data_IF_371091027136
#
_entry.id   IF_371091027136
#
_cell.length_a   1.000
_cell.length_b   1.000
_cell.length_c   1.000
_cell.angle_alpha   90.00
_cell.angle_beta   90.00
_cell.angle_gamma   90.00
#
_symmetry.space_group_name_H-M   'P 1'
#
loop_
_entity.id
_entity.type
_entity.pdbx_description
1 polymer ?
#
# COMPACT_ATOMS: atom_id res chain seq x y z
N UNK A 1 26.88 40.87 -39.19
CA UNK A 1 28.17 40.81 -39.05
C UNK A 1 28.64 39.86 -40.21
N UNK A 2 29.47 39.95 -40.91
CA UNK A 2 30.21 38.49 -41.72
C UNK A 2 28.71 37.34 -42.15
N UNK A 3 28.43 37.59 -43.44
CA UNK A 3 28.79 37.61 -44.82
C UNK A 3 29.83 36.04 -44.87
N UNK A 4 29.40 34.92 -45.19
CA UNK A 4 30.15 34.15 -46.16
C UNK A 4 29.47 33.20 -47.58
N UNK A 5 28.61 33.36 -48.58
CA UNK A 5 28.32 33.09 -49.41
C UNK A 5 29.52 32.22 -50.17
N UNK A 6 29.47 30.84 -50.35
CA UNK A 6 30.66 30.36 -51.62
C UNK A 6 29.74 29.00 -52.25
N UNK A 7 29.24 29.68 -53.27
CA UNK A 7 28.59 28.33 -54.12
C UNK A 7 29.65 27.96 -55.17
N UNK A 8 30.28 26.49 -55.34
CA UNK A 8 30.93 26.23 -55.84
C UNK A 8 30.29 25.39 -57.22
N UNK A 9 30.05 25.73 -58.90
CA UNK A 9 29.93 25.43 -59.72
C UNK A 9 30.44 24.00 -59.91
N UNK A 10 30.04 22.55 -60.00
CA UNK A 10 30.65 21.90 -61.20
C UNK A 10 31.00 22.48 -62.37
N UNK A 11 32.50 22.33 -63.04
CA UNK A 11 32.89 22.25 -64.10
C UNK A 11 33.16 21.30 -64.58
N UNK A 12 32.09 21.01 -65.57
CA UNK A 12 32.18 19.87 -66.68
C UNK A 12 32.45 20.57 -68.19
N UNK A 13 33.90 20.74 -68.10
CA UNK A 13 34.25 20.92 -69.71
C UNK A 13 34.36 20.10 -70.47
N UNK A 14 33.50 20.23 -71.55
CA UNK A 14 33.48 19.45 -72.64
C UNK A 14 34.35 19.67 -73.79
N UNK A 15 35.81 19.49 -73.43
CA UNK A 15 36.96 19.35 -74.63
C UNK A 15 37.08 18.88 -75.70
N UNK A 16 36.48 19.42 -76.75
CA UNK A 16 36.09 18.97 -78.41
C UNK A 16 36.94 18.51 -79.17
N UNK A 17 37.64 16.86 -79.32
CA UNK A 17 38.66 16.29 -79.69
C UNK A 17 38.92 16.62 -81.45
N UNK A 18 39.21 17.89 -81.10
CA UNK A 18 39.82 18.15 -82.85
C UNK A 18 40.74 17.31 -83.49
N UNK A 19 40.22 15.84 -83.56
CA UNK A 19 41.17 15.01 -84.46
C UNK A 19 41.22 15.55 -85.86
N UNK A 20 41.82 16.39 -86.88
CA UNK A 20 42.29 16.52 -87.75
C UNK A 20 43.20 15.15 -88.48
N UNK A 21 42.69 13.83 -89.16
CA UNK A 21 43.33 13.26 -90.36
C UNK A 21 42.98 13.28 -91.67
N UNK A 22 43.96 13.56 -92.21
CA UNK A 22 43.85 13.72 -93.68
C UNK A 22 43.76 12.75 -94.35
N UNK A 23 43.13 12.64 -95.71
CA UNK A 23 43.10 12.31 -96.66
C UNK A 23 43.11 11.00 -96.88
N UNK A 24 42.40 9.66 -97.28
CA UNK A 24 42.13 9.64 -98.62
C UNK A 24 40.79 8.65 -99.70
N UNK A 25 41.54 9.34 -100.94
CA UNK A 25 40.17 8.72 -101.67
C UNK A 25 40.11 7.42 -102.21
N UNK A 26 38.80 7.08 -101.75
CA UNK A 26 38.53 5.09 -102.25
C UNK A 26 37.47 5.11 -102.70
N UNK A 27 37.01 6.08 -103.73
CA UNK A 27 35.70 5.51 -104.62
C UNK A 27 36.18 3.85 -105.28
N UNK A 28 35.65 2.90 -104.32
CA UNK A 28 35.50 1.03 -104.80
C UNK A 28 34.74 1.01 -104.13
N UNK A 29 33.36 0.55 -104.84
CA UNK A 29 32.10 0.31 -104.79
C UNK A 29 31.18 0.15 -103.47
N UNK A 30 30.20 0.76 -102.97
CA UNK A 30 29.63 0.36 -102.13
C UNK A 30 28.97 -0.87 -102.57
N UNK A 31 29.30 -1.99 -101.55
CA UNK A 31 28.75 -3.27 -101.92
C UNK A 31 27.65 -3.12 -101.37
N UNK A 32 26.12 -3.11 -101.62
CA UNK A 32 24.78 -2.96 -101.09
C UNK A 32 24.18 -3.60 -100.22
N UNK A 33 25.43 -4.98 -100.08
CA UNK A 33 25.72 -5.12 -98.79
C UNK A 33 25.62 -4.81 -97.41
N UNK A 34 26.72 -4.24 -97.60
CA UNK A 34 27.30 -2.88 -96.34
C UNK A 34 26.55 -1.76 -95.48
N UNK A 35 25.85 -1.59 -96.65
CA UNK A 35 24.98 -0.11 -96.67
C UNK A 35 23.48 -1.09 -96.13
N UNK A 36 23.01 -2.08 -96.28
CA UNK A 36 21.99 -3.13 -95.50
C UNK A 36 22.45 -3.42 -94.13
N UNK A 37 23.76 -4.12 -93.85
CA UNK A 37 24.20 -4.52 -92.39
C UNK A 37 24.27 -2.78 -91.60
N UNK A 38 24.81 -1.81 -91.78
CA UNK A 38 24.87 -0.91 -91.43
C UNK A 38 23.15 0.01 -90.75
N UNK A 39 22.59 -0.44 -91.41
CA UNK A 39 20.81 0.00 -91.07
C UNK A 39 20.41 -1.17 -90.78
N UNK A 40 20.75 -2.23 -90.84
CA UNK A 40 20.18 -2.95 -89.88
C UNK A 40 20.70 -3.18 -87.78
N UNK A 41 21.94 -2.66 -88.28
CA UNK A 41 22.63 -2.15 -87.01
C UNK A 41 22.26 -0.66 -86.03
N UNK A 42 21.92 -0.36 -87.22
CA UNK A 42 21.37 1.04 -86.88
C UNK A 42 19.80 0.93 -86.05
N UNK A 43 19.54 0.27 -86.76
CA UNK A 43 18.08 -0.07 -85.94
C UNK A 43 18.01 -1.58 -85.41
N UNK A 44 18.65 -2.13 -84.99
CA UNK A 44 19.21 -2.80 -83.66
C UNK A 44 19.43 -2.20 -82.58
N UNK A 45 20.30 -1.29 -82.93
CA UNK A 45 20.76 0.04 -81.85
C UNK A 45 19.32 0.97 -81.27
N UNK A 46 18.96 1.36 -82.15
CA UNK A 46 17.64 2.25 -81.73
C UNK A 46 16.45 1.22 -80.87
N UNK A 47 16.29 -0.27 -81.46
CA UNK A 47 15.49 -0.91 -80.61
C UNK A 47 15.70 -0.82 -79.10
N UNK A 48 16.94 -1.16 -79.22
CA UNK A 48 17.68 -1.70 -77.88
C UNK A 48 17.70 0.17 -77.19
N UNK A 49 17.82 0.98 -77.78
CA UNK A 49 17.94 2.37 -77.14
C UNK A 49 16.46 2.24 -76.62
N UNK A 50 15.45 2.06 -77.46
CA UNK A 50 13.84 2.43 -77.24
C UNK A 50 13.39 1.38 -75.81
N UNK A 51 13.63 -0.34 -75.89
CA UNK A 51 13.46 -0.74 -74.58
C UNK A 51 14.14 -0.37 -73.27
N UNK A 52 15.51 0.31 -73.23
CA UNK A 52 16.02 0.33 -72.61
C UNK A 52 15.56 2.09 -71.71
N UNK A 53 15.08 2.95 -72.91
CA UNK A 53 14.28 4.25 -72.28
C UNK A 53 12.45 3.51 -71.73
N UNK A 54 12.36 2.47 -72.16
CA UNK A 54 11.11 2.47 -71.19
C UNK A 54 10.97 1.86 -69.96
N UNK A 55 12.47 1.14 -70.07
CA UNK A 55 12.92 0.46 -68.47
C UNK A 55 13.07 1.59 -67.90
N UNK A 56 13.59 2.74 -68.07
CA UNK A 56 13.93 3.71 -67.21
C UNK A 56 12.63 4.58 -67.02
N UNK A 57 11.83 4.59 -67.62
CA UNK A 57 10.84 4.93 -67.41
C UNK A 57 9.75 4.37 -66.22
N UNK A 58 9.86 3.02 -66.29
CA UNK A 58 9.20 2.52 -65.41
C UNK A 58 10.30 2.70 -64.33
N UNK A 59 11.47 2.62 -64.14
CA UNK A 59 12.27 2.55 -63.15
C UNK A 59 11.85 4.10 -62.38
N UNK A 60 11.71 4.70 -63.18
CA UNK A 60 11.67 6.56 -62.71
C UNK A 60 10.36 6.68 -61.81
N UNK A 61 9.01 6.32 -62.74
CA UNK A 61 8.17 5.93 -61.83
C UNK A 61 7.69 5.31 -60.60
N UNK A 62 8.64 4.02 -60.67
CA UNK A 62 8.42 2.80 -59.48
C UNK A 62 9.26 3.74 -58.14
N UNK A 63 10.20 4.83 -58.75
CA UNK A 63 11.06 5.54 -57.30
C UNK A 63 10.22 6.70 -56.75
N UNK A 64 9.28 7.00 -57.95
CA UNK A 64 8.58 7.94 -57.79
C UNK A 64 7.30 7.36 -56.48
N UNK A 65 6.86 6.53 -57.49
CA UNK A 65 6.06 6.02 -55.76
C UNK A 65 6.53 5.63 -54.40
N UNK A 66 7.91 5.27 -54.90
CA UNK A 66 8.72 5.23 -53.72
C UNK A 66 8.98 6.30 -52.82
N UNK A 67 9.19 7.33 -53.33
CA UNK A 67 9.88 8.51 -52.44
C UNK A 67 8.25 8.96 -52.06
N UNK A 68 7.21 9.14 -52.68
CA UNK A 68 5.79 9.34 -51.80
C UNK A 68 5.36 8.64 -50.78
N UNK A 69 5.79 7.52 -50.61
CA UNK A 69 5.31 6.51 -49.64
C UNK A 69 6.03 6.87 -48.46
N UNK A 70 7.13 7.33 -48.64
CA UNK A 70 8.64 7.66 -47.93
C UNK A 70 8.30 8.79 -47.32
N UNK A 71 8.03 9.90 -47.78
CA UNK A 71 7.32 11.28 -47.62
C UNK A 71 6.03 10.93 -46.46
N UNK A 72 4.93 10.29 -46.88
CA UNK A 72 3.94 9.62 -45.82
C UNK A 72 4.46 9.15 -44.57
N UNK A 73 5.50 8.21 -44.95
CA UNK A 73 5.77 7.89 -43.52
C UNK A 73 6.76 8.46 -42.98
N UNK A 74 7.44 9.55 -43.37
CA UNK A 74 8.01 10.64 -42.70
C UNK A 74 7.44 11.51 -41.88
N UNK A 75 6.39 12.32 -42.68
CA UNK A 75 4.86 12.68 -42.09
C UNK A 75 4.39 12.30 -40.67
N UNK A 76 3.88 10.81 -40.61
CA UNK A 76 3.67 10.11 -39.88
C UNK A 76 4.46 9.94 -38.55
N UNK A 77 5.51 9.74 -39.07
CA UNK A 77 6.82 9.63 -38.00
C UNK A 77 6.80 10.94 -37.00
N UNK A 78 6.96 11.91 -37.89
CA UNK A 78 6.98 13.30 -37.31
C UNK A 78 5.89 13.76 -36.45
N UNK A 79 4.99 13.16 -36.88
CA UNK A 79 3.86 13.41 -35.88
C UNK A 79 3.31 12.63 -34.27
N UNK A 80 4.10 11.09 -35.05
CA UNK A 80 4.24 10.54 -33.50
C UNK A 80 5.24 11.12 -32.44
N UNK A 81 6.45 11.89 -33.22
CA UNK A 81 7.44 11.94 -32.38
C UNK A 81 6.78 13.67 -31.77
N UNK A 82 6.28 14.37 -31.96
CA UNK A 82 5.30 15.52 -31.87
C UNK A 82 4.55 14.80 -30.21
N UNK A 83 4.04 14.08 -30.66
CA UNK A 83 2.91 13.89 -30.06
C UNK A 83 3.27 13.13 -28.69
N UNK A 84 4.37 12.16 -28.64
CA UNK A 84 5.43 11.61 -27.40
C UNK A 84 6.12 12.81 -26.88
N UNK A 85 6.33 13.80 -27.48
CA UNK A 85 6.78 14.97 -26.90
C UNK A 85 6.06 15.81 -25.85
N UNK A 86 4.93 15.64 -26.29
CA UNK A 86 3.92 16.68 -25.73
C UNK A 86 3.65 15.87 -24.48
N UNK A 87 3.39 14.72 -24.44
CA UNK A 87 3.53 13.71 -23.59
C UNK A 87 4.41 13.83 -22.05
N UNK A 88 5.59 13.89 -22.81
CA UNK A 88 6.76 13.96 -22.04
C UNK A 88 6.53 15.29 -21.15
N UNK A 89 6.59 16.72 -22.10
CA UNK A 89 5.96 17.78 -21.29
C UNK A 89 5.13 17.71 -20.62
N UNK A 90 4.39 17.10 -20.73
CA UNK A 90 2.81 17.24 -19.51
C UNK A 90 3.32 16.03 -18.46
N UNK A 91 3.79 14.93 -18.89
CA UNK A 91 4.05 14.20 -17.64
C UNK A 91 5.69 14.88 -16.45
N UNK A 92 6.19 15.65 -17.40
CA UNK A 92 7.11 16.56 -16.84
C UNK A 92 6.73 17.56 -15.61
N UNK A 93 5.58 17.85 -15.88
CA UNK A 93 5.01 18.99 -15.39
C UNK A 93 4.23 18.32 -14.07
N UNK A 94 3.70 17.34 -14.32
CA UNK A 94 2.69 16.70 -13.45
C UNK A 94 4.05 15.97 -12.20
N UNK A 95 5.06 15.58 -12.78
CA UNK A 95 6.24 15.47 -11.64
C UNK A 95 6.45 15.98 -10.74
N UNK A 96 6.72 17.55 -11.53
CA UNK A 96 7.19 18.63 -10.56
C UNK A 96 5.89 19.24 -9.63
N UNK A 97 4.88 19.03 -10.12
CA UNK A 97 3.91 19.10 -9.31
C UNK A 97 3.70 18.38 -8.16
N UNK A 98 3.81 17.01 -8.14
CA UNK A 98 4.03 16.14 -7.14
C UNK A 98 5.51 16.01 -6.50
N UNK A 99 6.26 16.57 -7.12
CA UNK A 99 7.86 17.03 -5.88
C UNK A 99 7.53 17.99 -5.34
N UNK A 100 6.15 19.24 -5.42
CA UNK A 100 5.99 20.30 -4.55
C UNK A 100 5.51 19.63 -3.73
N UNK A 101 4.04 19.22 -3.90
CA UNK A 101 3.42 18.74 -2.54
C UNK A 101 3.53 17.22 -1.74
N UNK A 102 4.68 16.69 -2.19
CA UNK A 102 5.80 15.49 -1.34
C UNK A 102 6.25 16.47 -0.30
N UNK A 103 7.02 17.67 -1.07
CA UNK A 103 7.79 18.69 0.12
C UNK A 103 6.65 18.66 1.07
N UNK A 104 5.72 19.46 0.65
CA UNK A 104 5.10 20.40 1.76
C UNK A 104 4.59 19.10 2.76
N UNK A 105 4.24 18.19 2.21
CA UNK A 105 3.82 17.29 3.00
C UNK A 105 5.00 16.50 4.07
N UNK A 106 6.53 16.24 3.53
CA UNK A 106 6.98 16.19 4.54
C UNK A 106 7.30 17.18 5.59
N UNK A 107 7.43 18.57 5.04
CA UNK A 107 7.06 19.48 6.09
C UNK A 107 6.43 19.86 7.08
N UNK A 108 5.00 19.58 6.70
CA UNK A 108 3.90 19.07 7.56
C UNK A 108 3.95 18.07 8.28
N UNK A 109 4.68 17.02 8.24
CA UNK A 109 4.29 15.61 8.71
C UNK A 109 5.71 16.00 10.24
N UNK A 110 6.90 16.65 9.88
CA UNK A 110 8.09 17.28 10.42
C UNK A 110 7.45 18.15 11.86
N UNK A 111 6.39 18.67 11.09
CA UNK A 111 5.75 20.05 12.41
C UNK A 111 5.31 19.13 13.20
N UNK A 112 3.87 18.10 12.78
CA UNK A 112 3.01 17.57 13.48
C UNK A 112 4.27 15.95 14.36
N UNK A 113 4.83 16.29 14.07
CA UNK A 113 5.97 15.15 14.63
C UNK A 113 6.54 15.83 15.91
N UNK A 114 7.20 16.99 15.38
CA UNK A 114 7.86 17.81 16.53
C UNK A 114 6.57 18.42 17.55
N UNK A 115 5.17 18.72 17.46
CA UNK A 115 4.33 19.17 18.02
C UNK A 115 3.93 17.78 18.98
N UNK A 116 4.05 16.64 18.30
CA UNK A 116 4.04 15.61 19.22
C UNK A 116 4.98 15.47 20.48
N UNK A 117 6.16 15.29 20.04
CA UNK A 117 7.25 15.65 20.77
C UNK A 117 7.75 16.68 22.08
N UNK A 118 6.96 17.84 21.82
CA UNK A 118 6.81 18.84 22.44
C UNK A 118 5.43 18.78 23.85
N UNK A 119 4.35 18.14 23.05
CA UNK A 119 3.39 17.77 24.06
C UNK A 119 3.86 16.58 25.04
N UNK A 120 4.18 15.46 24.54
CA UNK A 120 5.07 14.08 25.52
C UNK A 120 5.97 15.06 26.51
N UNK A 121 6.65 15.71 25.75
CA UNK A 121 7.78 16.46 26.75
C UNK A 121 7.10 16.91 27.70
N UNK A 122 5.70 18.00 27.41
CA UNK A 122 5.13 18.70 28.45
C UNK A 122 4.44 17.75 29.31
N UNK A 123 3.90 16.59 28.65
CA UNK A 123 3.10 15.20 29.40
C UNK A 123 4.17 14.79 30.86
N UNK A 124 5.85 14.80 30.34
CA UNK A 124 6.62 14.04 31.19
C UNK A 124 6.72 15.03 32.10
N UNK A 125 7.20 16.33 31.90
CA UNK A 125 7.82 17.06 33.01
C UNK A 125 6.94 17.05 33.68
N UNK A 126 4.97 17.01 33.57
CA UNK A 126 4.22 17.35 34.34
C UNK A 126 3.89 16.04 35.18
N UNK A 127 4.70 14.99 35.44
CA UNK A 127 4.55 13.80 35.60
C UNK A 127 3.43 12.76 35.50
N UNK A 128 2.39 13.16 34.50
CA UNK A 128 1.50 12.71 34.02
C UNK A 128 1.46 11.51 32.94
N UNK A 129 0.59 10.62 33.25
CA UNK A 129 0.66 9.15 32.60
C UNK A 129 -1.08 9.11 31.88
N UNK A 130 -0.92 8.34 30.95
CA UNK A 130 -2.06 7.98 29.92
C UNK A 130 -2.72 6.56 30.99
N UNK A 131 -3.83 6.87 31.29
CA UNK A 131 -4.71 5.94 32.01
C UNK A 131 -6.26 5.40 30.93
N UNK A 132 -5.82 4.73 30.50
CA UNK A 132 -6.94 3.99 29.57
C UNK A 132 -8.44 3.56 30.28
N UNK A 133 -8.94 4.56 30.04
CA UNK A 133 -10.91 4.93 30.64
C UNK A 133 -11.56 4.13 29.21
N UNK A 134 -12.47 3.40 29.98
CA UNK A 134 -13.62 3.03 28.82
C UNK A 134 -14.49 3.76 27.80
N UNK A 135 -14.28 5.12 27.54
CA UNK A 135 -14.20 6.48 26.54
C UNK A 135 -13.05 6.57 25.83
N UNK A 136 -11.90 6.03 26.07
CA UNK A 136 -10.51 6.43 25.84
C UNK A 136 -9.21 7.41 26.74
N UNK A 137 -8.64 7.42 26.59
CA UNK A 137 -7.33 7.61 27.34
C UNK A 137 -7.43 9.05 27.97
N UNK A 138 -6.83 9.28 29.38
CA UNK A 138 -7.19 10.27 30.16
C UNK A 138 -5.76 10.78 30.79
N UNK A 139 -5.63 11.47 30.84
CA UNK A 139 -4.37 12.15 31.50
C UNK A 139 -4.53 12.60 32.90
N UNK A 140 -3.69 11.78 33.89
CA UNK A 140 -3.53 11.84 35.27
C UNK A 140 -2.16 11.68 35.66
N UNK A 141 -2.09 12.02 36.98
CA UNK A 141 -1.07 12.21 37.78
C UNK A 141 -0.43 10.76 38.03
N UNK A 142 0.73 10.02 38.20
CA UNK A 142 1.11 9.12 38.63
C UNK A 142 0.59 8.18 39.87
N UNK A 143 0.15 9.25 40.72
CA UNK A 143 -0.59 8.84 41.99
C UNK A 143 -1.88 8.13 42.06
N UNK A 144 -2.60 8.90 41.06
CA UNK A 144 -4.14 9.22 40.62
C UNK A 144 -3.98 7.96 39.66
N UNK A 145 -3.48 7.20 38.72
CA UNK A 145 -3.41 6.22 38.34
C UNK A 145 -2.91 4.86 39.02
N UNK A 146 -2.16 5.20 39.88
CA UNK A 146 -1.71 3.89 40.95
C UNK A 146 -3.31 3.56 41.71
N UNK A 147 -4.31 4.77 42.53
CA UNK A 147 -5.15 4.52 42.89
C UNK A 147 -6.60 4.09 42.16
N UNK A 148 -6.42 4.80 40.79
CA UNK A 148 -7.12 4.32 40.06
C UNK A 148 -7.28 2.69 39.32
N UNK A 149 -5.83 2.11 39.53
CA UNK A 149 -5.36 0.69 39.53
C UNK A 149 -6.04 -0.34 40.56
N UNK A 150 -5.79 0.75 42.01
CA UNK A 150 -6.05 -0.17 42.61
C UNK A 150 -8.02 -0.72 43.17
N UNK A 151 -8.62 0.27 42.41
CA UNK A 151 -10.01 0.38 42.34
C UNK A 151 -10.61 -0.67 41.40
N UNK A 152 -9.68 -1.17 40.56
CA UNK A 152 -10.17 -2.39 39.32
C UNK A 152 -10.69 -1.92 38.27
N UNK A 153 -11.05 -2.73 37.38
CA UNK A 153 -11.25 -2.39 35.80
C UNK A 153 -12.54 -1.46 35.88
N UNK A 154 -12.73 -0.99 34.87
CA UNK A 154 -14.24 0.10 35.04
C UNK A 154 -13.95 1.66 34.15
N UNK A 155 -15.14 1.95 33.55
CA UNK A 155 -15.00 2.89 33.84
C UNK A 155 -14.15 4.30 34.77
N UNK A 156 -14.04 5.45 34.58
CA UNK A 156 -13.53 6.49 35.75
C UNK A 156 -14.91 6.42 36.72
N UNK A 157 -15.93 6.67 36.47
CA UNK A 157 -17.46 6.33 37.41
C UNK A 157 -17.64 5.39 37.98
N UNK A 158 -17.47 4.58 37.27
CA UNK A 158 -17.69 2.90 38.13
C UNK A 158 -16.31 3.07 39.25
N UNK A 159 -15.28 3.39 38.56
CA UNK A 159 -14.17 3.14 39.74
C UNK A 159 -14.13 4.14 41.15
N UNK A 160 -14.52 5.41 41.19
CA UNK A 160 -14.79 6.65 41.89
C UNK A 160 -15.81 5.94 42.46
N UNK A 161 -17.33 5.28 42.26
CA UNK A 161 -18.31 5.19 42.80
C UNK A 161 -17.60 4.04 44.16
N UNK A 162 -16.71 2.94 43.21
CA UNK A 162 -16.02 2.32 44.64
C UNK A 162 -15.41 2.51 45.78
N UNK A 163 -14.95 3.79 45.31
CA UNK A 163 -14.04 4.08 46.55
C UNK A 163 -15.28 5.29 47.21
N UNK A 164 -15.85 5.84 46.77
CA UNK A 164 -17.31 6.13 47.51
C UNK A 164 -17.88 5.33 48.66
N UNK A 165 -17.89 4.34 47.99
CA UNK A 165 -19.03 3.02 48.46
C UNK A 165 -17.92 2.68 49.57
N UNK A 166 -16.47 2.18 49.24
CA UNK A 166 -15.56 1.72 50.37
C UNK A 166 -15.37 2.84 51.45
N UNK A 167 -14.81 3.82 51.29
CA UNK A 167 -15.11 5.08 52.47
C UNK A 167 -16.33 5.30 52.96
N UNK A 168 -17.56 4.97 52.57
CA UNK A 168 -19.03 4.59 53.62
C UNK A 168 -18.67 3.77 54.13
N UNK A 169 -18.22 2.33 53.83
CA UNK A 169 -18.30 1.35 54.89
C UNK A 169 -17.15 1.53 55.88
N UNK A 170 -15.80 2.03 55.67
CA UNK A 170 -14.72 2.32 56.54
C UNK A 170 -15.49 3.41 57.45
N UNK A 171 -16.06 4.54 57.41
CA UNK A 171 -16.87 4.95 58.16
C UNK A 171 -17.75 4.78 59.00
N UNK A 172 -18.77 3.83 58.34
CA UNK A 172 -20.01 2.96 59.16
C UNK A 172 -18.78 2.29 60.06
N UNK A 173 -18.30 1.51 60.37
CA UNK A 173 -17.25 0.59 60.72
C UNK A 173 -16.55 1.61 61.92
N UNK A 174 -16.11 2.47 61.82
CA UNK A 174 -15.40 3.71 62.78
C UNK A 174 -16.36 3.97 63.34
N UNK A 175 -17.59 4.56 62.94
CA UNK A 175 -18.56 4.96 63.80
C UNK A 175 -19.28 3.69 64.70
N UNK A 176 -19.49 2.50 64.38
CA UNK A 176 -19.94 1.35 65.27
C UNK A 176 -18.49 0.86 66.16
N UNK A 177 -17.18 1.06 65.49
CA UNK A 177 -16.14 0.75 66.76
C UNK A 177 -16.18 1.65 68.34
N UNK A 178 -16.16 3.09 67.89
CA UNK A 178 -16.57 4.06 68.41
C UNK A 178 -17.79 3.84 69.54
N UNK A 179 -19.07 3.30 69.18
CA UNK A 179 -20.25 2.92 69.76
C UNK A 179 -19.84 1.80 70.70
N UNK A 180 -19.19 1.01 70.21
CA UNK A 180 -18.49 -0.46 70.90
C UNK A 180 -18.02 0.03 72.28
N UNK A 181 -16.56 0.93 71.49
CA UNK A 181 -15.82 1.46 72.68
C UNK A 181 -16.78 2.09 73.77
N UNK A 182 -17.37 3.62 73.63
CA UNK A 182 -18.15 3.92 74.51
C UNK A 182 -18.96 3.48 75.15
N UNK A 183 -19.90 1.88 74.75
CA UNK A 183 -19.83 1.17 75.80
C UNK A 183 -19.41 -0.24 76.30
N UNK A 184 -18.27 -0.10 76.39
CA UNK A 184 -17.35 -0.71 77.10
C UNK A 184 -16.63 0.01 77.96
N UNK A 185 -16.23 1.34 77.79
CA UNK A 185 -15.94 2.06 78.69
C UNK A 185 -17.18 2.05 79.79
N UNK A 186 -18.70 2.04 79.61
CA UNK A 186 -19.48 2.49 80.50
C UNK A 186 -19.34 1.00 81.24
N UNK A 187 -19.07 -0.24 80.30
CA UNK A 187 -19.35 -1.73 81.41
C UNK A 187 -18.41 -1.67 82.17
N UNK A 188 -16.93 -1.16 82.11
CA UNK A 188 -15.95 -0.76 83.00
C UNK A 188 -16.71 0.05 84.49
N UNK A 189 -16.95 1.11 83.82
CA UNK A 189 -17.45 2.02 84.85
C UNK A 189 -18.76 1.04 85.83
N UNK A 190 -19.77 0.36 85.32
CA UNK A 190 -20.73 -0.45 86.00
C UNK A 190 -20.36 -1.27 86.33
N UNK A 191 -19.04 -2.47 86.21
CA UNK A 191 -18.40 -3.27 86.41
C UNK A 191 -17.39 -3.11 87.61
N UNK A 192 -17.29 -1.96 87.97
CA UNK A 192 -16.21 -0.93 89.01
C UNK A 192 -17.42 -1.35 90.19
N UNK A 193 -18.69 -0.07 89.78
CA UNK A 193 -19.58 -0.50 90.76
C UNK A 193 -20.33 -1.45 91.61
N UNK A 194 -20.22 -2.76 90.58
CA UNK A 194 -20.90 -3.98 91.00
C UNK A 194 -19.84 -4.47 91.80
N UNK A 195 -18.41 -4.45 91.44
CA UNK A 195 -17.52 -4.94 92.09
C UNK A 195 -17.65 -4.54 94.09
N UNK A 196 -18.32 -3.36 93.81
CA UNK A 196 -18.17 -2.47 95.09
C UNK A 196 -19.18 -3.13 96.46
N UNK A 197 -20.26 -4.12 95.31
CA UNK A 197 -21.79 -3.59 96.39
C UNK A 197 -21.94 -5.25 96.78
N UNK A 198 -21.82 -6.42 95.84
CA UNK A 198 -22.18 -7.58 96.06
C UNK A 198 -21.09 -9.08 96.09
N UNK A 199 -21.41 -9.38 97.08
CA UNK A 199 -20.61 -11.04 97.45
C UNK A 199 -21.59 -11.89 96.82
N UNK A 200 -20.99 -13.35 96.66
CA UNK A 200 -21.57 -14.29 96.03
C UNK A 200 -22.75 -15.06 96.06
N UNK A 201 -23.71 -14.56 95.21
CA UNK A 201 -25.21 -15.23 95.59
C UNK A 201 -25.07 -16.48 94.18
N UNK A 202 -25.55 -17.47 94.72
CA UNK A 202 -25.72 -19.10 94.42
C UNK A 202 -27.24 -18.45 93.41
N UNK A 203 -27.37 -19.01 92.37
CA UNK A 203 -27.97 -19.89 91.49
C UNK A 203 -28.43 -19.12 90.07
N UNK A 204 -27.66 -19.02 89.42
CA UNK A 204 -27.49 -18.17 87.82
C UNK A 204 -26.31 -18.40 87.05
N UNK A 205 -24.96 -18.87 87.32
CA UNK A 205 -24.19 -18.83 86.24
C UNK A 205 -24.61 -19.87 84.83
N UNK A 206 -25.52 -21.06 85.28
CA UNK A 206 -25.61 -22.18 84.45
C UNK A 206 -26.41 -21.92 83.33
N UNK A 207 -27.56 -21.19 83.45
CA UNK A 207 -28.52 -20.91 82.59
C UNK A 207 -27.99 -19.98 82.02
N UNK A 208 -27.20 -18.87 82.18
CA UNK A 208 -26.35 -18.01 81.09
C UNK A 208 -25.43 -18.64 80.04
N UNK A 209 -25.19 -19.30 80.82
CA UNK A 209 -23.87 -20.45 79.58
C UNK A 209 -24.91 -20.95 78.55
N UNK A 210 -26.24 -21.39 79.33
CA UNK A 210 -26.84 -22.37 77.94
C UNK A 210 -27.80 -21.25 76.60
N UNK A 211 -27.96 -20.26 77.57
CA UNK A 211 -28.04 -18.52 76.36
C UNK A 211 -26.90 -18.57 75.27
N UNK A 212 -25.57 -18.11 75.90
CA UNK A 212 -24.96 -18.04 75.69
C UNK A 212 -24.37 -18.95 74.39
N UNK A 213 -24.23 -20.25 74.70
CA UNK A 213 -24.03 -21.45 73.86
C UNK A 213 -24.98 -22.09 72.62
N UNK A 214 -26.59 -21.52 73.03
CA UNK A 214 -27.72 -21.28 71.92
C UNK A 214 -27.48 -20.17 71.19
N UNK A 215 -26.76 -18.94 71.57
CA UNK A 215 -26.48 -18.35 70.11
C UNK A 215 -25.04 -18.54 69.42
N UNK A 216 -24.53 -18.80 69.99
CA UNK A 216 -23.79 -19.39 69.34
C UNK A 216 -23.74 -20.25 68.69
N UNK A 217 -24.11 -21.57 68.96
CA UNK A 217 -24.84 -22.82 67.69
C UNK A 217 -25.63 -22.00 66.70
N UNK A 218 -26.54 -20.79 66.72
CA UNK A 218 -27.05 -20.48 65.67
C UNK A 218 -26.40 -19.51 64.80
N UNK A 219 -24.98 -18.59 65.29
CA UNK A 219 -24.33 -18.26 64.28
C UNK A 219 -23.60 -18.96 63.66
N UNK A 220 -22.99 -19.93 64.24
CA UNK A 220 -22.35 -21.08 63.46
C UNK A 220 -23.38 -21.72 62.52
N UNK A 221 -24.81 -22.21 62.82
CA UNK A 221 -25.44 -22.58 61.59
C UNK A 221 -25.57 -21.19 60.07
N UNK A 222 -25.41 -19.87 60.65
CA UNK A 222 -25.77 -19.41 59.67
C UNK A 222 -24.54 -18.95 58.72
N UNK A 223 -22.94 -19.14 59.47
CA UNK A 223 -22.19 -19.46 58.56
C UNK A 223 -22.05 -20.46 58.16
N UNK A 224 -22.44 -21.77 58.26
CA UNK A 224 -22.54 -22.70 57.37
C UNK A 224 -23.38 -22.55 56.28
N UNK A 225 -24.76 -21.96 56.44
CA UNK A 225 -25.30 -21.81 55.21
C UNK A 225 -24.38 -20.95 54.00
N UNK A 226 -24.07 -19.89 54.48
CA UNK A 226 -23.54 -18.90 53.93
C UNK A 226 -22.09 -19.32 53.47
N UNK A 227 -21.61 -20.37 53.92
CA UNK A 227 -20.25 -20.65 53.51
C UNK A 227 -20.85 -21.96 52.25
N UNK A 228 -21.94 -22.98 52.41
CA UNK A 228 -22.74 -23.51 51.01
C UNK A 228 -23.09 -22.75 50.07
N UNK A 229 -23.93 -21.51 50.52
CA UNK A 229 -24.20 -20.97 49.29
C UNK A 229 -22.79 -19.90 48.44
N UNK A 230 -22.16 -19.75 48.86
CA UNK A 230 -20.83 -19.60 48.77
C UNK A 230 -19.79 -20.77 47.64
N UNK A 231 -19.94 -21.15 48.15
CA UNK A 231 -19.36 -22.69 47.94
C UNK A 231 -20.20 -23.10 46.46
N UNK A 232 -21.49 -23.13 46.14
CA UNK A 232 -22.34 -23.52 44.91
C UNK A 232 -22.06 -21.99 44.25
N UNK A 233 -22.09 -20.65 44.21
CA UNK A 233 -21.39 -19.85 43.38
C UNK A 233 -19.85 -19.83 43.03
N UNK A 234 -18.79 -20.08 43.81
CA UNK A 234 -17.45 -20.73 42.97
C UNK A 234 -17.88 -21.65 42.11
N UNK A 235 -18.66 -22.70 41.72
CA UNK A 235 -18.87 -24.08 41.35
C UNK A 235 -19.08 -23.97 39.84
N UNK A 236 -20.81 -22.69 39.80
CA UNK A 236 -21.38 -22.05 38.87
C UNK A 236 -20.17 -21.16 38.10
N UNK A 237 -19.71 -20.29 38.89
CA UNK A 237 -18.26 -19.43 38.19
C UNK A 237 -17.35 -20.32 37.32
N UNK A 238 -17.13 -21.42 38.45
CA UNK A 238 -15.74 -22.05 37.90
C UNK A 238 -16.16 -22.81 36.54
N UNK A 239 -17.41 -23.46 36.29
CA UNK A 239 -17.94 -23.79 35.24
C UNK A 239 -18.31 -23.05 34.49
N UNK A 240 -18.67 -21.35 34.42
CA UNK A 240 -18.78 -20.56 33.38
C UNK A 240 -16.76 -20.05 33.04
N UNK A 241 -16.29 -20.12 33.84
CA UNK A 241 -14.81 -19.71 33.76
C UNK A 241 -14.43 -20.85 32.17
N UNK A 242 -14.85 -22.03 32.72
CA UNK A 242 -14.07 -23.51 31.54
C UNK A 242 -14.53 -23.45 30.21
N UNK A 243 -15.73 -23.00 30.41
CA UNK A 243 -16.55 -22.55 29.32
C UNK A 243 -15.86 -21.39 28.10
N UNK A 244 -15.78 -20.10 28.71
CA UNK A 244 -15.11 -18.63 28.24
C UNK A 244 -13.61 -19.24 27.77
N UNK A 245 -12.96 -19.95 28.81
CA UNK A 245 -11.70 -20.71 28.18
C UNK A 245 -11.32 -21.43 26.76
N UNK A 246 -12.57 -22.09 27.01
CA UNK A 246 -13.03 -23.10 25.82
C UNK A 246 -13.27 -22.14 24.29
N UNK A 247 -14.06 -21.43 24.66
CA UNK A 247 -14.56 -20.23 23.79
C UNK A 247 -13.40 -19.43 23.18
N UNK A 248 -12.10 -18.90 24.31
CA UNK A 248 -10.88 -18.26 23.69
C UNK A 248 -10.08 -19.23 22.96
N UNK A 249 -9.67 -20.52 23.29
CA UNK A 249 -9.18 -21.47 22.44
C UNK A 249 -9.38 -21.45 21.20
N UNK A 250 -10.57 -21.85 20.84
CA UNK A 250 -11.51 -21.63 19.54
C UNK A 250 -11.67 -20.36 18.77
N UNK A 251 -11.18 -19.22 19.18
CA UNK A 251 -11.44 -18.26 18.52
C UNK A 251 -9.59 -17.39 18.26
N UNK A 252 -8.69 -17.94 19.27
CA UNK A 252 -7.26 -18.33 18.94
C UNK A 252 -7.11 -18.73 17.69
N UNK A 253 -7.83 -20.02 17.44
CA UNK A 253 -7.09 -20.86 17.01
C UNK A 253 -7.93 -20.16 15.17
N UNK A 254 -9.16 -19.65 15.19
CA UNK A 254 -9.49 -19.09 13.89
C UNK A 254 -8.84 -18.03 13.55
N UNK A 255 -8.67 -17.27 14.47
CA UNK A 255 -7.88 -15.83 14.18
C UNK A 255 -6.81 -16.54 13.29
N UNK A 256 -5.93 -17.41 14.13
CA UNK A 256 -4.52 -18.09 13.90
C UNK A 256 -4.70 -18.58 11.62
N UNK A 257 -5.88 -19.22 11.77
CA UNK A 257 -6.14 -20.02 10.51
C UNK A 257 -6.23 -18.80 9.60
N UNK A 258 -6.97 -17.86 9.84
CA UNK A 258 -7.38 -16.78 9.42
C UNK A 258 -6.04 -15.34 8.88
N UNK A 259 -5.14 -15.19 9.87
CA UNK A 259 -3.94 -15.00 9.53
C UNK A 259 -2.78 -15.47 8.61
N UNK A 260 -2.93 -17.08 8.57
CA UNK A 260 -2.45 -18.13 7.58
C UNK A 260 -2.90 -17.89 5.93
N UNK A 261 -4.33 -17.82 5.75
CA UNK A 261 -5.07 -17.56 4.71
C UNK A 261 -4.47 -16.26 3.76
N UNK A 262 -4.55 -14.92 4.87
CA UNK A 262 -4.34 -14.00 4.29
C UNK A 262 -2.97 -13.66 4.09
N UNK A 263 -2.01 -14.42 4.44
CA UNK A 263 -0.24 -14.23 4.05
C UNK A 263 -0.83 -15.09 2.81
N UNK A 264 -0.88 -16.25 2.89
CA UNK A 264 -1.03 -16.74 1.71
C UNK A 264 -2.13 -16.54 0.19
N UNK A 265 -2.96 -15.58 0.47
CA UNK A 265 -3.87 -14.83 -0.68
C UNK A 265 -2.89 -13.64 -0.90
N UNK A 266 -2.04 -12.77 0.14
CA UNK A 266 -0.96 -12.30 -0.59
C UNK A 266 0.30 -12.49 -1.40
N UNK A 267 0.72 -13.97 -0.95
CA UNK A 267 1.81 -14.57 -1.91
C UNK A 267 1.23 -14.54 -3.19
N UNK A 268 -0.15 -15.56 -3.21
CA UNK A 268 -1.02 -15.69 -4.68
C UNK A 268 -1.10 -14.52 -4.98
N UNK A 269 -1.52 -13.32 -4.83
CA UNK A 269 -1.67 -12.10 -5.47
C UNK A 269 -0.44 -11.36 -6.09
N UNK A 270 1.03 -11.37 -5.23
CA UNK A 270 2.28 -11.15 -5.83
C UNK A 270 2.63 -12.42 -6.79
N UNK A 271 2.24 -13.23 -7.10
CA UNK A 271 2.72 -14.58 -8.03
C UNK A 271 1.61 -13.97 -8.97
N UNK A 272 0.38 -14.20 -9.27
CA UNK A 272 -0.42 -13.51 -10.13
C UNK A 272 0.04 -12.33 -10.64
N UNK A 273 0.46 -11.18 -10.02
CA UNK A 273 0.66 -9.97 -10.74
C UNK A 273 2.07 -10.19 -11.54
N UNK A 274 2.77 -10.42 -11.65
CA UNK A 274 4.30 -11.06 -11.87
C UNK A 274 3.72 -12.13 -13.04
N UNK A 275 2.66 -12.83 -13.06
CA UNK A 275 2.55 -13.59 -14.32
C UNK A 275 1.67 -12.95 -15.12
N UNK A 276 1.04 -12.17 -14.79
CA UNK A 276 0.27 -11.06 -15.57
C UNK A 276 1.38 -10.02 -16.40
N UNK A 277 2.39 -9.51 -15.56
CA UNK A 277 3.47 -8.59 -16.30
C UNK A 277 3.97 -9.53 -17.52
N UNK A 278 4.73 -10.87 -17.09
CA UNK A 278 4.95 -11.73 -17.95
C UNK A 278 4.65 -12.00 -19.25
N UNK A 279 2.83 -12.63 -18.95
CA UNK A 279 2.12 -12.39 -20.44
C UNK A 279 1.66 -11.27 -20.81
N UNK A 280 1.78 -9.89 -20.31
CA UNK A 280 2.26 -8.89 -21.41
C UNK A 280 3.06 -8.59 -21.99
N UNK A 281 4.23 -8.48 -21.51
CA UNK A 281 5.83 -8.46 -21.99
C UNK A 281 5.53 -9.83 -23.27
N UNK A 282 5.02 -11.02 -22.86
CA UNK A 282 5.04 -11.75 -24.28
C UNK A 282 3.51 -11.27 -25.23
N UNK A 283 3.13 -10.72 -25.15
CA UNK A 283 2.20 -9.99 -25.99
C UNK A 283 2.50 -9.06 -26.75
N UNK A 284 3.04 -8.21 -25.99
CA UNK A 284 3.86 -7.27 -26.92
C UNK A 284 5.40 -7.82 -27.73
N UNK A 285 6.09 -8.83 -27.08
CA UNK A 285 6.65 -9.78 -28.01
C UNK A 285 5.98 -10.23 -29.26
N UNK A 286 4.99 -10.74 -28.96
CA UNK A 286 3.91 -11.21 -30.39
C UNK A 286 3.83 -10.64 -31.49
N UNK A 287 3.25 -9.31 -30.69
CA UNK A 287 2.44 -8.13 -31.33
C UNK A 287 3.73 -7.54 -32.41
N UNK A 288 4.82 -6.76 -31.78
CA UNK A 288 5.95 -6.84 -32.76
C UNK A 288 6.38 -7.92 -33.83
N UNK A 289 6.30 -9.42 -33.57
CA UNK A 289 6.89 -10.29 -34.35
C UNK A 289 5.45 -10.24 -35.35
N UNK A 290 4.75 -10.38 -35.22
CA UNK A 290 3.41 -10.40 -35.84
C UNK A 290 3.00 -9.00 -36.65
N UNK A 291 3.85 -7.97 -36.58
CA UNK A 291 3.93 -6.69 -37.11
C UNK A 291 4.90 -6.92 -38.67
N UNK A 292 6.04 -7.59 -38.12
CA UNK A 292 7.31 -7.68 -38.75
C UNK A 292 6.33 -8.88 -39.99
N UNK A 293 6.06 -9.99 -39.19
CA UNK A 293 5.16 -11.08 -40.21
C UNK A 293 5.05 -10.24 -41.15
N UNK A 294 3.30 -9.70 -41.12
CA UNK A 294 2.97 -9.22 -41.68
C UNK A 294 3.53 -8.35 -42.56
N UNK A 295 4.23 -7.26 -42.55
CA UNK A 295 5.21 -6.52 -43.63
C UNK A 295 6.02 -7.64 -44.80
N UNK A 296 5.84 -8.68 -44.31
CA UNK A 296 6.54 -9.47 -45.07
C UNK A 296 5.68 -10.07 -46.23
N UNK A 297 4.63 -10.72 -45.45
CA UNK A 297 3.64 -10.91 -46.37
C UNK A 297 3.12 -9.95 -47.07
N UNK A 298 2.73 -8.79 -46.69
CA UNK A 298 2.36 -8.11 -47.64
C UNK A 298 3.23 -7.41 -49.17
N UNK A 299 4.77 -7.72 -48.45
CA UNK A 299 6.05 -7.46 -49.79
C UNK A 299 5.83 -8.60 -50.78
N UNK A 300 5.29 -9.84 -50.34
CA UNK A 300 5.04 -11.09 -51.03
C UNK A 300 3.93 -11.16 -51.97
N UNK A 301 3.03 -10.32 -51.37
CA UNK A 301 1.64 -10.07 -52.11
C UNK A 301 1.95 -8.96 -53.34
N UNK A 302 2.65 -7.84 -52.75
CA UNK A 302 3.24 -6.75 -54.26
C UNK A 302 3.70 -7.87 -54.79
N UNK A 303 4.65 -9.09 -54.75
CA UNK A 303 5.40 -9.54 -55.44
C UNK A 303 5.18 -9.94 -56.68
N UNK A 304 4.21 -10.72 -55.92
CA UNK A 304 3.31 -11.77 -56.62
C UNK A 304 2.29 -10.87 -57.66
N UNK A 305 1.33 -10.23 -57.38
CA UNK A 305 0.97 -8.86 -57.84
C UNK A 305 2.02 -8.70 -59.24
N UNK A 306 2.99 -8.57 -59.40
CA UNK A 306 4.02 -7.99 -59.76
C UNK A 306 4.31 -9.30 -61.21
N UNK A 307 3.77 -10.35 -60.80
CA UNK A 307 4.23 -11.44 -61.93
C UNK A 307 3.06 -11.71 -62.23
N UNK A 308 1.70 -11.01 -62.55
CA UNK A 308 0.92 -11.27 -63.27
C UNK A 308 0.83 -10.03 -64.24
#
# INVERSE_FOLDING_TARGET
>A
MRISREGRPFTSGSSYSGSRRSSEDSTDGLDGRDIRHQLQDVEESFRKAMISNAQLDNERTALAYHVDTLKDDMEELTEKFLHVQKDHRDKSRALDQLQRDLRKLQEENALLQEGIRQRDELIEANGLVLVQNGDGPDLVTQEAAELLDQAGHGSLDVRLKRFAEEKQQLQDEINRLQLDLAEERQKVTRLEQISLVHGPQTNGPEMRLIEVQREANKQVDDYKYRLRKAEQENIALQSSVSRLETQVLRFKATLEESEKLEDDLKAEKRKLQRECREAQARIEELETANKHLQKRIDKLKSARNSLK
#
